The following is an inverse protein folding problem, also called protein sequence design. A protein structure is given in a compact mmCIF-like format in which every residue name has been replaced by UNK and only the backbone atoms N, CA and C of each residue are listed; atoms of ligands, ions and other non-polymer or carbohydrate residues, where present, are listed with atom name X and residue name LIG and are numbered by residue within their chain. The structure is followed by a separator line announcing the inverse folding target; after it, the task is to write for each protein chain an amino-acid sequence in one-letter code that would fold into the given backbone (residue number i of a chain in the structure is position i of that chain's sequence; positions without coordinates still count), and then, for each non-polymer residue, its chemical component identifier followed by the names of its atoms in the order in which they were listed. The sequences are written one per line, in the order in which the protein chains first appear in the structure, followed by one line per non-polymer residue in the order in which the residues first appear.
data_IF_600409617509
#
_entry.id   IF_600409617509
#
_cell.length_a   1.000
_cell.length_b   1.000
_cell.length_c   1.000
_cell.angle_alpha   90.00
_cell.angle_beta   90.00
_cell.angle_gamma   90.00
#
_symmetry.space_group_name_H-M   'P 1'
#
loop_
_entity.id
_entity.type
_entity.pdbx_description
1 polymer ?
#
# COMPACT_ATOMS: atom_id res chain seq x y z
N UNK A 1 -16.58 19.60 22.27
CA UNK A 1 -16.74 20.99 21.71
C UNK A 1 -15.30 20.78 20.73
N UNK A 2 -15.21 21.16 19.71
CA UNK A 2 -16.02 21.72 18.38
C UNK A 2 -16.19 21.44 17.42
N UNK A 3 -17.05 20.70 16.46
CA UNK A 3 -17.43 21.45 15.17
C UNK A 3 -18.94 20.48 14.92
N UNK A 4 -19.76 21.09 15.21
CA UNK A 4 -20.74 20.44 14.89
C UNK A 4 -21.48 21.56 14.35
N UNK A 5 -21.89 22.20 12.66
CA UNK A 5 -22.61 23.06 12.59
C UNK A 5 -22.31 23.47 11.45
N UNK A 6 -24.04 23.51 10.47
CA UNK A 6 -24.64 24.08 9.67
C UNK A 6 -24.09 23.94 8.23
N UNK A 7 -24.12 22.49 7.50
CA UNK A 7 -24.58 22.36 6.43
C UNK A 7 -25.23 23.19 5.39
N UNK A 8 -26.47 23.41 6.28
CA UNK A 8 -28.03 24.20 5.66
C UNK A 8 -27.38 25.73 5.37
N UNK A 9 -26.86 26.21 5.96
CA UNK A 9 -26.12 27.09 5.43
C UNK A 9 -25.43 28.06 4.18
N UNK A 10 -24.58 27.25 3.99
CA UNK A 10 -23.85 27.12 2.65
C UNK A 10 -24.72 26.56 1.39
N UNK A 11 -26.05 25.83 1.62
CA UNK A 11 -26.55 25.99 0.33
C UNK A 11 -27.48 26.63 0.10
N UNK A 12 -28.08 27.56 1.54
CA UNK A 12 -29.07 28.26 1.21
C UNK A 12 -28.38 29.63 0.50
N UNK A 13 -27.07 29.68 0.40
CA UNK A 13 -26.10 30.85 -0.13
C UNK A 13 -26.17 30.73 -1.81
N UNK A 14 -25.99 29.21 -2.46
CA UNK A 14 -25.87 28.87 -3.48
C UNK A 14 -27.06 29.08 -4.37
N UNK A 15 -28.26 29.56 -3.80
CA UNK A 15 -29.31 29.56 -4.88
C UNK A 15 -29.30 31.10 -5.14
N UNK A 16 -28.68 32.26 -5.14
CA UNK A 16 -28.56 33.32 -5.59
C UNK A 16 -27.39 33.68 -6.52
N UNK A 17 -26.89 33.31 -7.55
CA UNK A 17 -25.84 33.30 -8.02
C UNK A 17 -25.50 33.51 -9.56
N UNK A 18 -25.94 34.05 -10.41
CA UNK A 18 -25.72 33.85 -12.08
C UNK A 18 -25.65 32.65 -12.76
N UNK A 19 -26.49 32.64 -13.80
CA UNK A 19 -26.77 32.32 -15.43
C UNK A 19 -25.45 33.25 -15.81
N UNK A 20 -24.29 32.32 -16.83
CA UNK A 20 -23.92 32.69 -17.89
C UNK A 20 -22.73 31.43 -18.49
N UNK A 21 -22.87 31.40 -19.69
CA UNK A 21 -22.32 30.38 -20.41
C UNK A 21 -20.57 29.48 -20.81
N UNK A 22 -20.86 28.72 -20.78
CA UNK A 22 -19.74 28.19 -21.29
C UNK A 22 -19.70 26.51 -21.31
N UNK A 23 -19.32 25.54 -22.12
CA UNK A 23 -18.97 24.56 -22.59
C UNK A 23 -17.92 23.64 -21.43
N UNK A 24 -18.36 22.48 -20.68
CA UNK A 24 -17.51 21.13 -20.94
C UNK A 24 -17.96 20.37 -20.06
N UNK A 25 -17.69 19.06 -20.60
CA UNK A 25 -17.63 17.67 -20.35
C UNK A 25 -18.65 17.38 -18.73
N UNK A 26 -20.29 17.13 -19.63
CA UNK A 26 -21.00 17.13 -18.66
C UNK A 26 -20.55 16.21 -17.23
N UNK A 27 -20.27 16.60 -16.09
CA UNK A 27 -20.05 15.68 -15.00
C UNK A 27 -21.51 15.92 -14.42
N UNK A 28 -21.62 14.97 -14.00
CA UNK A 28 -22.73 13.97 -13.71
C UNK A 28 -23.20 14.82 -12.28
N UNK A 29 -23.56 15.97 -12.36
CA UNK A 29 -24.30 16.68 -11.41
C UNK A 29 -25.67 16.20 -10.87
N UNK A 30 -26.41 15.40 -9.72
CA UNK A 30 -27.56 15.13 -9.46
C UNK A 30 -28.43 16.05 -9.61
N UNK A 31 -29.92 15.59 -10.00
CA UNK A 31 -30.42 16.58 -10.32
C UNK A 31 -31.84 17.05 -9.43
N UNK A 32 -31.42 16.28 -8.60
CA UNK A 32 -32.85 16.09 -7.40
C UNK A 32 -32.29 15.94 -6.05
N UNK A 33 -32.97 16.59 -4.85
CA UNK A 33 -32.41 16.30 -3.80
C UNK A 33 -32.29 14.80 -3.77
N UNK A 34 -33.73 14.14 -3.84
CA UNK A 34 -33.22 12.70 -3.49
C UNK A 34 -32.45 11.90 -4.18
N UNK A 35 -31.74 12.10 -4.84
CA UNK A 35 -30.65 11.55 -5.85
C UNK A 35 -28.98 11.73 -4.75
N UNK A 36 -29.51 13.16 -4.53
CA UNK A 36 -28.32 13.30 -3.47
C UNK A 36 -28.42 12.76 -2.49
N UNK A 37 -29.13 12.84 -1.46
CA UNK A 37 -29.56 11.78 -0.27
C UNK A 37 -29.06 10.02 -0.54
N UNK A 38 -29.74 9.74 -2.08
CA UNK A 38 -29.24 8.52 -2.45
C UNK A 38 -27.97 7.98 -2.40
N UNK A 39 -26.72 8.92 -2.95
CA UNK A 39 -25.55 8.83 -3.02
C UNK A 39 -24.80 9.16 -1.99
N UNK A 40 -25.22 9.87 -1.06
CA UNK A 40 -24.70 10.42 0.74
C UNK A 40 -25.29 8.97 1.53
N UNK A 41 -26.29 8.74 1.24
CA UNK A 41 -26.48 7.04 1.97
C UNK A 41 -25.49 5.97 1.44
N UNK A 42 -25.49 5.67 0.08
CA UNK A 42 -24.38 5.03 -0.46
C UNK A 42 -23.07 5.14 0.14
N UNK A 43 -22.58 6.86 -0.30
CA UNK A 43 -21.23 6.67 0.90
C UNK A 43 -21.21 6.19 1.95
N UNK A 44 -22.27 6.64 3.21
CA UNK A 44 -22.38 6.34 4.42
C UNK A 44 -22.30 5.10 4.31
N UNK A 45 -22.80 3.94 3.96
CA UNK A 45 -22.99 2.25 4.09
C UNK A 45 -21.05 1.91 3.45
N UNK A 46 -20.42 2.86 2.20
CA UNK A 46 -19.45 2.32 2.07
C UNK A 46 -18.13 3.21 2.81
N UNK A 47 -18.22 4.07 3.61
CA UNK A 47 -17.41 4.58 4.81
C UNK A 47 -17.39 3.32 6.29
N UNK A 48 -18.66 2.89 6.15
CA UNK A 48 -19.24 1.72 7.49
C UNK A 48 -18.16 0.68 6.95
N UNK A 49 -18.41 0.51 5.55
CA UNK A 49 -17.69 -1.01 5.43
C UNK A 49 -16.11 -1.01 5.32
N UNK A 50 -15.97 0.47 5.33
CA UNK A 50 -14.40 0.34 5.09
C UNK A 50 -13.89 0.28 6.60
N UNK A 51 -14.52 0.94 7.58
CA UNK A 51 -14.39 0.65 9.08
C UNK A 51 -14.33 -0.64 9.70
N UNK A 52 -15.45 -1.11 9.38
CA UNK A 52 -15.44 -2.77 9.70
C UNK A 52 -13.77 -3.63 8.79
N UNK A 53 -14.33 -3.34 7.86
CA UNK A 53 -12.69 -3.78 6.98
C UNK A 53 -11.19 -3.77 8.15
N UNK A 54 -11.18 -2.37 7.97
CA UNK A 54 -10.08 -1.54 8.84
C UNK A 54 -10.05 -2.46 10.23
N UNK A 55 -11.50 -2.49 11.21
CA UNK A 55 -11.38 -3.45 12.27
C UNK A 55 -11.13 -4.62 12.11
N UNK A 56 -11.34 -5.43 11.28
CA UNK A 56 -10.92 -6.81 10.94
C UNK A 56 -9.30 -6.86 11.15
N UNK A 57 -8.77 -6.36 10.25
CA UNK A 57 -7.44 -5.60 9.98
C UNK A 57 -6.42 -5.72 11.56
N UNK A 58 -7.38 -4.79 11.93
CA UNK A 58 -6.85 -4.71 13.04
C UNK A 58 -6.86 -5.58 14.03
N UNK A 59 -7.84 -6.50 14.27
CA UNK A 59 -7.88 -7.53 15.10
C UNK A 59 -7.23 -8.65 14.76
N UNK A 60 -6.67 -9.13 13.54
CA UNK A 60 -5.83 -9.93 13.43
C UNK A 60 -4.29 -9.58 13.41
N UNK A 61 -3.77 -8.39 13.86
CA UNK A 61 -2.41 -8.19 14.18
C UNK A 61 -2.50 -8.75 15.89
N UNK A 62 -3.99 -8.16 15.95
CA UNK A 62 -4.08 -7.97 17.47
C UNK A 62 -3.63 -9.92 18.37
N UNK A 63 -4.38 -10.45 17.40
CA UNK A 63 -4.35 -11.90 17.35
C UNK A 63 -2.80 -12.55 17.35
N UNK A 64 -2.03 -12.06 16.32
CA UNK A 64 -0.55 -12.37 15.53
C UNK A 64 0.37 -11.84 16.76
N UNK A 65 0.05 -10.88 17.42
CA UNK A 65 0.99 -10.18 18.73
C UNK A 65 0.67 -11.07 19.96
N UNK A 66 -0.43 -11.37 20.58
CA UNK A 66 -0.73 -12.47 21.53
C UNK A 66 0.00 -13.62 20.88
N UNK A 67 -0.08 -14.25 19.66
CA UNK A 67 0.46 -15.86 19.58
C UNK A 67 2.02 -15.33 19.61
N UNK A 68 2.61 -14.54 19.05
CA UNK A 68 4.00 -14.06 18.94
C UNK A 68 4.22 -14.37 20.75
N UNK A 69 3.41 -13.29 21.68
CA UNK A 69 3.97 -13.01 23.19
C UNK A 69 3.93 -14.37 24.18
N UNK A 70 2.85 -15.36 23.41
CA UNK A 70 2.77 -16.41 24.06
C UNK A 70 4.14 -17.57 23.94
N UNK A 71 4.43 -17.63 22.95
CA UNK A 71 5.64 -17.91 22.34
C UNK A 71 6.74 -17.60 22.80
N UNK A 72 7.24 -16.44 23.29
CA UNK A 72 8.27 -16.07 23.84
C UNK A 72 8.27 -16.43 25.69
N UNK A 73 7.40 -16.13 26.22
CA UNK A 73 7.11 -16.99 27.54
C UNK A 73 7.23 -18.22 27.80
N UNK A 74 7.25 -18.75 26.94
CA UNK A 74 7.58 -20.33 26.91
C UNK A 74 9.10 -21.14 26.80
N UNK A 75 9.90 -20.09 26.07
CA UNK A 75 11.29 -20.03 25.72
C UNK A 75 12.28 -19.82 27.15
N UNK A 76 11.80 -20.21 28.53
CA UNK A 76 12.85 -20.49 29.69
C UNK A 76 12.88 -21.80 30.24
N UNK A 77 12.45 -22.84 29.44
CA UNK A 77 12.66 -23.98 29.75
C UNK A 77 13.39 -25.28 28.55
N UNK A 78 14.28 -25.48 28.84
CA UNK A 78 15.15 -26.75 28.61
C UNK A 78 15.30 -27.22 27.40
N UNK A 79 16.35 -26.89 25.92
CA UNK A 79 17.14 -27.74 25.38
C UNK A 79 16.63 -28.62 24.47
N UNK A 80 17.04 -28.16 23.20
CA UNK A 80 17.37 -29.44 22.14
C UNK A 80 16.42 -29.96 21.26
N UNK A 81 16.29 -29.50 20.03
CA UNK A 81 16.34 -29.99 18.53
C UNK A 81 16.64 -29.42 17.56
N UNK A 82 17.70 -29.71 16.93
CA UNK A 82 17.70 -29.57 15.09
C UNK A 82 16.80 -29.03 14.32
N UNK A 83 17.79 -27.93 13.63
CA UNK A 83 16.93 -27.49 12.45
C UNK A 83 15.82 -27.25 12.57
N UNK A 84 15.18 -25.76 12.46
CA UNK A 84 14.32 -25.08 12.60
C UNK A 84 14.49 -23.50 12.34
N UNK A 85 14.46 -23.27 10.75
CA UNK A 85 14.41 -22.29 9.68
C UNK A 85 14.33 -20.99 11.14
N UNK A 86 15.05 -19.56 11.33
CA UNK A 86 15.27 -19.01 11.71
C UNK A 86 13.99 -17.76 11.30
N UNK A 87 12.97 -17.99 11.50
CA UNK A 87 11.56 -17.43 11.15
C UNK A 87 11.93 -15.86 11.69
N UNK A 88 12.71 -14.73 11.26
CA UNK A 88 12.80 -13.70 11.24
C UNK A 88 11.32 -13.08 11.68
N UNK A 89 11.15 -12.76 13.31
CA UNK A 89 9.47 -12.22 13.29
C UNK A 89 9.86 -10.75 13.08
N UNK A 90 9.48 -9.77 12.50
CA UNK A 90 9.37 -8.41 11.74
C UNK A 90 7.75 -8.25 12.64
N UNK A 91 8.21 -7.20 13.17
CA UNK A 91 7.32 -6.05 13.79
C UNK A 91 6.68 -5.58 13.37
N UNK A 92 5.81 -5.84 13.66
CA UNK A 92 4.23 -4.96 12.55
C UNK A 92 4.62 -3.07 12.38
N UNK A 93 5.69 -2.68 13.14
CA UNK A 93 5.85 -1.28 13.13
C UNK A 93 7.25 -1.25 11.87
N UNK A 94 7.66 -2.32 12.09
CA UNK A 94 8.43 -2.93 10.97
C UNK A 94 8.39 -2.48 9.83
N UNK A 95 7.37 -3.38 9.61
CA UNK A 95 6.52 -4.18 8.36
C UNK A 95 5.90 -2.77 8.20
N UNK A 96 5.34 -1.91 8.62
CA UNK A 96 4.48 -0.94 8.04
C UNK A 96 5.70 0.27 7.33
N UNK A 97 6.32 -0.08 8.58
CA UNK A 97 8.15 1.26 7.84
C UNK A 97 9.22 0.56 6.35
N UNK A 98 8.85 -0.75 6.33
CA UNK A 98 9.06 -1.54 4.91
C UNK A 98 8.01 -1.45 3.92
N UNK A 99 6.92 -1.56 4.25
CA UNK A 99 5.96 -0.71 3.26
C UNK A 99 6.00 0.63 2.56
N UNK A 100 5.86 1.60 3.67
CA UNK A 100 6.27 2.41 3.23
C UNK A 100 7.36 3.10 2.69
N UNK A 101 8.94 2.66 2.73
CA UNK A 101 9.78 2.51 2.64
C UNK A 101 10.19 2.26 0.95
N UNK A 102 9.08 0.86 0.62
CA UNK A 102 8.75 0.54 -1.07
C UNK A 102 7.70 1.69 -1.26
N UNK A 103 7.22 1.97 -1.14
CA UNK A 103 6.03 2.87 -2.03
C UNK A 103 6.76 3.71 -2.14
N UNK A 104 7.69 4.30 -1.09
CA UNK A 104 8.89 5.58 -1.77
C UNK A 104 9.40 5.04 -2.82
N UNK A 105 10.69 4.17 -2.63
CA UNK A 105 11.00 3.92 -3.97
C UNK A 105 10.28 3.60 -4.92
N UNK A 106 9.14 3.27 -5.08
CA UNK A 106 8.29 3.16 -6.77
C UNK A 106 7.79 4.33 -6.94
N UNK A 107 7.76 5.44 -5.96
CA UNK A 107 7.73 6.96 -6.91
C UNK A 107 8.83 7.25 -7.55
N UNK A 108 9.72 7.26 -7.30
CA UNK A 108 11.14 7.67 -8.19
C UNK A 108 10.96 7.12 -9.07
N UNK A 109 11.52 8.20 -10.54
CA UNK A 109 11.58 8.06 -11.82
C UNK A 109 13.10 6.51 -12.17
N UNK A 110 13.65 7.15 -11.39
CA UNK A 110 15.21 6.49 -11.86
C UNK A 110 14.30 4.74 -11.41
N UNK A 111 15.77 3.81 -12.18
CA UNK A 111 15.29 2.57 -11.98
C UNK A 111 16.62 2.02 -10.73
N UNK A 112 15.64 1.40 -9.61
CA UNK A 112 16.21 0.86 -8.39
C UNK A 112 15.59 -0.31 -7.98
N UNK A 113 17.40 -1.18 -8.36
CA UNK A 113 17.32 -2.81 -7.91
C UNK A 113 18.30 -2.92 -6.60
N UNK A 114 17.44 -3.84 -6.00
CA UNK A 114 18.21 -4.56 -4.61
C UNK A 114 18.83 -6.16 -4.70
N UNK A 115 20.26 -6.49 -4.73
CA UNK A 115 20.72 -7.92 -4.63
C UNK A 115 20.93 -8.28 -3.25
N UNK A 116 20.45 -9.39 -3.40
CA UNK A 116 21.22 -10.04 -2.15
C UNK A 116 22.63 -10.91 -2.29
N UNK A 117 23.30 -10.13 -1.71
CA UNK A 117 25.00 -10.41 -2.11
C UNK A 117 25.59 -11.86 -1.21
N UNK A 118 24.76 -12.23 -0.30
CA UNK A 118 24.80 -13.34 0.42
C UNK A 118 24.81 -14.87 -0.31
N UNK A 119 23.41 -14.50 -0.92
CA UNK A 119 23.39 -16.02 -1.62
C UNK A 119 24.35 -16.19 -3.33
N UNK A 120 24.36 -17.15 -3.62
CA UNK A 120 25.25 -17.66 -5.06
C UNK A 120 24.23 -16.96 -5.98
N UNK A 121 24.89 -15.99 -6.92
CA UNK A 121 24.73 -15.53 -7.96
C UNK A 121 24.01 -14.44 -8.21
N UNK A 122 24.01 -13.88 -6.14
CA UNK A 122 23.52 -12.44 -6.46
C UNK A 122 22.41 -11.87 -7.01
N UNK A 123 20.73 -13.19 -6.75
CA UNK A 123 20.01 -12.78 -7.26
C UNK A 123 19.21 -11.40 -6.98
N UNK A 124 18.47 -10.36 -7.95
CA UNK A 124 18.12 -9.25 -7.44
C UNK A 124 16.59 -9.55 -6.73
N UNK A 125 16.83 -9.05 -5.34
CA UNK A 125 15.22 -9.48 -4.24
C UNK A 125 13.98 -7.92 -4.58
N UNK A 126 14.66 -7.24 -4.97
CA UNK A 126 13.97 -6.17 -5.31
C UNK A 126 13.72 -5.31 -6.60
N UNK A 127 12.78 -4.72 -7.35
CA UNK A 127 13.06 -4.09 -8.70
C UNK A 127 11.72 -2.83 -8.37
N UNK A 128 11.90 -1.56 -8.79
CA UNK A 128 10.90 -0.65 -8.48
C UNK A 128 9.94 -0.70 -9.92
N UNK A 129 9.20 0.33 -10.08
CA UNK A 129 8.55 0.47 -11.07
C UNK A 129 9.57 1.35 -12.37
N UNK A 130 10.44 1.91 -11.85
CA UNK A 130 11.01 3.03 -12.52
C UNK A 130 11.65 1.90 -13.16
N UNK A 131 12.43 0.87 -12.54
CA UNK A 131 13.57 -0.23 -12.91
C UNK A 131 12.35 -0.49 -14.21
N UNK A 132 11.61 -0.98 -14.47
CA UNK A 132 10.47 -1.98 -15.49
C UNK A 132 10.18 -0.83 -16.83
N UNK A 133 10.07 0.50 -16.18
CA UNK A 133 9.64 1.34 -17.05
C UNK A 133 11.02 1.44 -17.81
N UNK A 134 12.56 1.90 -17.72
CA UNK A 134 13.53 2.47 -18.44
C UNK A 134 14.34 0.84 -18.92
N UNK A 135 13.81 -0.75 -18.36
CA UNK A 135 14.41 -1.80 -19.08
C UNK A 135 13.50 -2.41 -20.12
N UNK A 136 12.20 -2.08 -20.17
CA UNK A 136 11.36 -2.70 -20.25
C UNK A 136 11.14 -4.22 -19.35
N UNK A 137 11.90 -4.77 -18.69
CA UNK A 137 11.67 -6.05 -17.81
C UNK A 137 10.73 -5.76 -16.65
N UNK A 138 9.60 -6.84 -16.57
CA UNK A 138 8.76 -6.87 -15.47
C UNK A 138 9.38 -7.06 -13.90
N UNK A 139 9.08 -6.64 -12.98
CA UNK A 139 9.32 -6.63 -11.64
C UNK A 139 9.46 -8.46 -11.44
N UNK A 140 8.53 -8.92 -12.30
CA UNK A 140 8.33 -10.54 -11.58
C UNK A 140 9.43 -11.09 -12.35
N UNK A 141 9.89 -10.69 -13.68
CA UNK A 141 11.02 -11.49 -14.48
C UNK A 141 12.16 -11.11 -13.69
N UNK A 142 12.23 -9.66 -12.71
CA UNK A 142 13.41 -9.51 -12.64
C UNK A 142 13.67 -10.04 -10.96
N UNK A 143 12.52 -10.09 -10.48
CA UNK A 143 13.40 -10.74 -9.15
C UNK A 143 13.23 -11.68 -9.06
N UNK A 144 14.70 -12.57 -8.24
CA UNK A 144 15.21 -13.48 -8.51
C UNK A 144 16.41 -14.22 -9.27
N UNK A 145 16.82 -13.39 -10.21
CA UNK A 145 17.96 -13.19 -10.95
C UNK A 145 18.62 -12.18 -10.80
N UNK A 146 19.82 -12.58 -11.17
CA UNK A 146 21.12 -12.06 -11.38
C UNK A 146 21.01 -10.74 -12.66
N UNK A 147 21.54 -9.66 -12.02
CA UNK A 147 20.89 -8.36 -13.12
C UNK A 147 22.28 -8.56 -14.38
N UNK A 148 22.51 -9.45 -14.32
CA UNK A 148 23.87 -9.59 -15.68
C UNK A 148 22.74 -10.13 -16.66
N UNK A 149 21.60 -10.33 -16.91
CA UNK A 149 20.88 -10.85 -17.97
C UNK A 149 20.86 -9.27 -18.82
N UNK A 150 20.76 -8.03 -17.87
CA UNK A 150 20.50 -7.08 -18.77
C UNK A 150 21.80 -6.30 -19.41
N UNK A 151 23.39 -7.54 -19.97
CA UNK A 151 24.36 -7.03 -20.70
C UNK A 151 23.94 -7.65 -21.75
N UNK A 152 24.14 -6.90 -22.55
CA UNK A 152 24.25 -7.54 -24.11
C UNK A 152 25.73 -7.41 -24.92
N UNK A 153 25.89 -7.65 -26.45
CA UNK A 153 26.90 -7.74 -27.11
C UNK A 153 27.76 -6.72 -27.10
N UNK A 154 27.58 -5.73 -26.14
CA UNK A 154 27.90 -4.47 -26.80
C UNK A 154 28.53 -3.80 -24.73
N UNK A 155 28.32 -5.11 -24.20
CA UNK A 155 28.96 -4.92 -22.43
C UNK A 155 30.27 -5.60 -22.29
N UNK A 156 31.15 -4.86 -21.98
CA UNK A 156 32.13 -5.55 -21.49
C UNK A 156 32.33 -6.72 -20.72
N UNK A 157 33.00 -7.74 -21.10
CA UNK A 157 32.75 -9.24 -20.15
C UNK A 157 33.66 -8.80 -19.34
N UNK A 158 32.55 -9.14 -18.07
CA UNK A 158 33.21 -9.53 -16.74
C UNK A 158 34.36 -10.62 -16.79
#
# INVERSE_FOLDING_TARGET
AILGGTWGATLARMKEGNHEEGGAEAEYAPSSVEELAALASKLAARVQQLEQALQQERNKCRLLEQSLQARTGEANGSETTSQREEQVVVSKAEYELMQLKALALDVVQEGITIADCSKPDQPLIYANAGFARITGYSVQATVGNNCRFLQGQETDSE
#
